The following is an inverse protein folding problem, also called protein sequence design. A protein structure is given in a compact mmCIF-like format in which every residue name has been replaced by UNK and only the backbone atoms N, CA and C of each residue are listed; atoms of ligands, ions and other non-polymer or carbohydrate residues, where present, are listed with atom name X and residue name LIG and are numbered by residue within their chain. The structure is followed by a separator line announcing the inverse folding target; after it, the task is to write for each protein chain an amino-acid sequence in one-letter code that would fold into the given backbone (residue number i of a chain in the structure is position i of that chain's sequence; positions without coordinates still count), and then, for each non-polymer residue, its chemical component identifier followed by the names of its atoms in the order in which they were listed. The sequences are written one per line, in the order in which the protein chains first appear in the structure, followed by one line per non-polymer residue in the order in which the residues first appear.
data_IF_447031067984
#
_entry.id   IF_447031067984
#
_cell.length_a   1.000
_cell.length_b   1.000
_cell.length_c   1.000
_cell.angle_alpha   90.00
_cell.angle_beta   90.00
_cell.angle_gamma   90.00
#
_symmetry.space_group_name_H-M   'P 1'
#
loop_
_entity.id
_entity.type
_entity.pdbx_description
1 polymer ?
#
# COMPACT_ATOMS: atom_id res chain seq x y z
N UNK A 1 14.85 -10.17 3.49
CA UNK A 1 13.31 -8.85 3.16
C UNK A 1 12.60 -9.00 2.55
N UNK A 2 12.75 -9.37 0.74
CA UNK A 2 11.79 -8.96 -0.11
C UNK A 2 11.71 -10.66 -0.33
N UNK A 3 11.97 -11.90 -0.18
CA UNK A 3 11.48 -12.65 -0.05
C UNK A 3 10.22 -13.59 1.09
N UNK A 4 10.35 -12.93 2.23
CA UNK A 4 9.47 -12.53 2.92
C UNK A 4 8.18 -11.60 2.67
N UNK A 5 8.31 -11.10 2.05
CA UNK A 5 7.36 -9.74 1.62
C UNK A 5 6.40 -11.35 0.38
N UNK A 6 7.10 -11.55 -0.46
CA UNK A 6 6.71 -12.16 -1.64
C UNK A 6 6.05 -13.30 -1.21
N UNK A 7 6.45 -14.22 0.02
CA UNK A 7 5.93 -14.92 1.08
C UNK A 7 4.37 -14.56 1.30
N UNK A 8 4.46 -13.65 2.08
CA UNK A 8 3.60 -13.20 3.13
C UNK A 8 2.12 -12.75 1.64
N UNK A 9 2.07 -12.09 0.51
CA UNK A 9 1.19 -12.30 -0.38
C UNK A 9 0.89 -13.16 -0.91
N UNK A 10 2.17 -14.47 -1.49
CA UNK A 10 1.48 -15.72 -1.48
C UNK A 10 0.41 -16.28 -0.82
N UNK A 11 0.62 -16.05 0.81
CA UNK A 11 -0.29 -16.73 1.97
C UNK A 11 -1.22 -16.11 1.78
N UNK A 12 -1.67 -14.64 1.44
CA UNK A 12 -2.64 -13.99 1.67
C UNK A 12 -3.67 -14.28 0.23
N UNK A 13 -3.08 -14.52 -0.72
CA UNK A 13 -3.75 -14.50 -1.77
C UNK A 13 -4.24 -16.14 -2.16
N UNK A 14 -3.43 -17.36 -1.45
CA UNK A 14 -3.61 -18.41 -1.09
C UNK A 14 -4.82 -18.36 0.19
N UNK A 15 -5.07 -17.66 1.12
CA UNK A 15 -6.01 -17.76 1.89
C UNK A 15 -7.62 -16.98 1.05
N UNK A 16 -7.67 -16.21 0.39
CA UNK A 16 -8.42 -14.92 0.11
C UNK A 16 -8.78 -16.14 -1.41
N UNK A 17 -7.96 -16.31 -2.55
CA UNK A 17 -8.54 -16.75 -4.04
C UNK A 17 -9.67 -18.04 -3.88
N UNK A 18 -9.12 -18.79 -3.15
CA UNK A 18 -10.34 -19.71 -3.05
C UNK A 18 -11.43 -19.73 -2.70
N UNK A 19 -11.50 -18.59 -1.53
CA UNK A 19 -12.65 -18.63 -0.65
C UNK A 19 -13.87 -17.43 -1.88
N UNK A 20 -12.85 -16.20 -2.23
CA UNK A 20 -13.68 -16.45 -3.64
C UNK A 20 -13.98 -16.72 -4.57
N UNK A 21 -13.14 -17.85 -5.08
CA UNK A 21 -13.63 -18.48 -6.49
C UNK A 21 -14.71 -19.54 -6.04
N UNK A 22 -14.80 -20.19 -4.80
CA UNK A 22 -15.86 -21.02 -4.32
C UNK A 22 -17.32 -20.09 -4.22
N UNK A 23 -17.23 -18.40 -4.33
CA UNK A 23 -18.29 -17.75 -4.26
C UNK A 23 -18.56 -17.66 -5.64
N UNK A 24 -17.86 -18.09 -6.44
CA UNK A 24 -17.98 -17.60 -8.13
C UNK A 24 -18.04 -15.51 -8.26
N UNK A 25 -17.26 -15.18 -7.50
CA UNK A 25 -17.21 -13.77 -7.87
C UNK A 25 -16.26 -13.46 -8.54
N UNK A 26 -16.00 -13.98 -9.88
CA UNK A 26 -14.71 -13.13 -10.72
C UNK A 26 -14.31 -12.06 -10.29
N UNK A 27 -15.69 -11.21 -10.86
CA UNK A 27 -14.97 -9.87 -10.25
C UNK A 27 -14.58 -9.22 -9.41
N UNK A 28 -14.87 -9.99 -8.14
CA UNK A 28 -14.36 -9.71 -6.72
C UNK A 28 -13.38 -10.42 -6.83
N UNK A 29 -12.51 -11.34 -7.31
CA UNK A 29 -11.50 -12.14 -7.49
C UNK A 29 -10.53 -10.98 -8.46
N UNK A 30 -10.73 -10.42 -9.48
CA UNK A 30 -10.05 -9.52 -10.25
C UNK A 30 -9.66 -8.47 -9.52
N UNK A 31 -10.66 -7.42 -8.60
CA UNK A 31 -10.08 -6.63 -7.73
C UNK A 31 -9.58 -6.83 -6.90
N UNK A 32 -9.26 -7.89 -5.85
CA UNK A 32 -8.39 -8.85 -5.10
C UNK A 32 -6.89 -8.65 -5.54
N UNK A 33 -7.42 -9.10 -6.79
CA UNK A 33 -6.04 -9.41 -7.72
C UNK A 33 -5.23 -8.30 -8.02
N UNK A 34 -6.17 -7.52 -8.18
CA UNK A 34 -5.37 -5.63 -8.50
C UNK A 34 -4.54 -5.03 -7.35
N UNK A 35 -5.66 -5.39 -5.92
CA UNK A 35 -5.33 -4.73 -4.54
C UNK A 35 -3.86 -4.79 -4.41
N UNK A 36 -3.80 -6.85 -4.88
CA UNK A 36 -2.67 -7.75 -3.73
C UNK A 36 -1.29 -7.35 -5.19
N UNK A 37 -1.74 -7.37 -6.03
CA UNK A 37 -0.77 -6.63 -7.52
C UNK A 37 -0.05 -4.70 -6.54
N UNK A 38 -0.80 -4.66 -6.44
CA UNK A 38 -0.58 -2.52 -6.13
C UNK A 38 -0.41 -2.92 -4.54
N UNK A 39 -0.46 -3.17 -3.62
CA UNK A 39 0.45 -3.78 -2.20
C UNK A 39 1.54 -4.21 -2.38
N UNK A 40 2.07 -5.47 -3.48
CA UNK A 40 2.96 -6.30 -3.67
C UNK A 40 4.32 -5.01 -4.34
N UNK A 41 3.57 -4.33 -5.30
CA UNK A 41 4.52 -3.58 -6.43
C UNK A 41 4.51 -2.31 -5.15
N UNK A 42 4.19 -1.73 -4.42
CA UNK A 42 4.47 -0.86 -3.19
C UNK A 42 5.61 -1.32 -2.43
N UNK A 43 5.19 -2.71 -1.61
CA UNK A 43 5.95 -2.89 -0.83
C UNK A 43 7.61 -3.30 -1.65
N UNK A 44 7.80 -3.95 -2.78
CA UNK A 44 8.65 -3.92 -3.31
C UNK A 44 9.28 -3.07 -4.15
N UNK A 45 8.85 -1.45 -4.30
CA UNK A 45 9.36 -0.85 -4.38
C UNK A 45 9.95 0.30 -3.64
N UNK A 46 9.19 -0.15 -1.81
CA UNK A 46 9.72 0.51 -0.76
C UNK A 46 10.78 -0.29 -0.27
N UNK A 47 11.04 -1.53 -0.66
CA UNK A 47 11.78 -2.73 -0.21
C UNK A 47 13.42 -2.69 -1.02
N UNK A 48 13.10 -1.72 -2.05
CA UNK A 48 13.87 -1.07 -3.44
C UNK A 48 14.69 0.00 -3.01
N UNK A 49 14.19 0.54 -2.12
CA UNK A 49 14.50 2.10 -1.66
C UNK A 49 14.16 3.17 -2.90
N UNK A 50 12.64 2.40 -3.96
CA UNK A 50 12.43 3.60 -4.78
C UNK A 50 12.06 4.73 -4.60
N UNK A 51 12.08 6.24 -5.09
CA UNK A 51 11.57 7.37 -4.24
C UNK A 51 10.19 6.82 -4.42
N UNK A 52 9.54 6.30 -4.02
CA UNK A 52 7.73 6.21 -3.89
C UNK A 52 7.67 7.22 -3.19
N UNK A 53 6.59 7.89 -3.92
CA UNK A 53 6.19 9.48 -3.50
C UNK A 53 5.19 8.47 -2.11
N UNK A 54 5.60 8.75 -0.76
CA UNK A 54 5.19 8.98 0.08
C UNK A 54 3.97 9.83 0.04
N UNK A 55 2.71 9.02 0.38
CA UNK A 55 1.79 9.73 1.14
C UNK A 55 1.86 11.04 2.41
N UNK A 56 3.26 10.25 3.40
CA UNK A 56 3.81 11.11 3.87
C UNK A 56 4.31 12.28 4.08
N UNK A 57 5.47 12.49 2.93
CA UNK A 57 5.47 13.54 2.40
C UNK A 57 4.68 14.92 1.46
N UNK A 58 3.66 13.74 0.83
CA UNK A 58 2.60 14.76 0.22
C UNK A 58 1.76 14.97 1.26
N UNK A 59 1.35 15.02 2.19
CA UNK A 59 0.71 15.40 3.75
C UNK A 59 1.39 16.69 3.61
N UNK A 60 2.44 16.24 3.96
CA UNK A 60 3.89 17.13 5.04
C UNK A 60 3.85 18.18 4.04
N UNK A 61 4.00 18.26 2.71
CA UNK A 61 3.66 19.10 1.43
C UNK A 61 2.73 19.96 1.46
N UNK A 62 1.58 19.46 1.79
CA UNK A 62 0.00 20.15 1.84
C UNK A 62 0.38 20.77 3.30
N UNK A 63 0.20 20.20 4.23
CA UNK A 63 0.08 20.79 6.06
C UNK A 63 1.34 21.27 6.72
N UNK A 64 2.27 21.17 5.77
CA UNK A 64 3.50 22.37 6.34
C UNK A 64 3.10 23.31 6.34
N UNK A 65 2.57 24.43 5.26
CA UNK A 65 2.26 25.60 5.62
C UNK A 65 1.66 25.94 6.50
N UNK A 66 0.32 24.84 7.03
CA UNK A 66 -0.09 25.02 8.29
C UNK A 66 0.46 25.03 9.66
N UNK A 67 1.38 24.13 9.36
CA UNK A 67 1.89 23.98 10.75
C UNK A 67 2.99 25.00 10.89
N UNK A 68 3.54 25.49 10.10
CA UNK A 68 4.43 26.67 9.93
C UNK A 68 3.83 28.36 10.33
N UNK A 69 2.54 28.20 9.66
CA UNK A 69 1.88 28.92 10.46
C UNK A 69 1.46 29.05 12.15
N UNK A 70 0.89 27.97 12.51
CA UNK A 70 0.87 28.09 13.74
C UNK A 70 1.57 27.94 14.52
N UNK A 71 3.29 27.10 13.86
CA UNK A 71 4.29 27.43 15.15
C UNK A 71 4.34 29.04 15.30
N UNK A 72 4.52 29.92 14.64
CA UNK A 72 4.49 31.58 14.29
C UNK A 72 3.85 31.51 15.24
N UNK A 73 2.31 31.30 15.64
CA UNK A 73 1.32 32.07 16.54
C UNK A 73 1.46 31.48 18.07
N UNK A 74 2.22 30.47 17.94
CA UNK A 74 2.40 29.82 19.54
C UNK A 74 3.46 30.40 20.33
N UNK A 75 4.53 30.49 19.23
CA UNK A 75 6.34 31.25 19.63
C UNK A 75 6.55 32.12 19.83
#
# INVERSE_FOLDING_TARGET
MIALIILAFLVIAYLDAPALWQKKEWRELAVMGIVWSLGLALSLGLAFHLPVPSPAKMLARFFGPVTSWLTRLIG
#
